data_IF_460171122915
#
_entry.id   IF_460171122915
#
_cell.length_a   1.000
_cell.length_b   1.000
_cell.length_c   1.000
_cell.angle_alpha   90.00
_cell.angle_beta   90.00
_cell.angle_gamma   90.00
#
_symmetry.space_group_name_H-M   'P 1'
#
loop_
_entity.id
_entity.type
_entity.pdbx_description
1 polymer ?
#
# COMPACT_ATOMS: atom_id res chain seq x y z
N UNK A 1 3.28 -19.09 23.96
CA UNK A 1 2.30 -18.17 23.69
C UNK A 1 1.27 -18.20 22.13
N UNK A 2 0.05 -18.14 22.28
CA UNK A 2 -0.52 -17.50 21.27
C UNK A 2 -1.28 -16.28 21.36
N UNK A 3 -0.95 -15.27 20.21
CA UNK A 3 -1.16 -14.02 19.93
C UNK A 3 -1.63 -13.60 18.07
N UNK A 4 -2.40 -13.35 17.96
CA UNK A 4 -2.49 -12.27 16.46
C UNK A 4 -2.73 -10.85 16.84
N UNK A 5 -2.28 -10.39 17.78
CA UNK A 5 -2.00 -8.49 17.87
C UNK A 5 -0.57 -8.25 17.92
N UNK A 6 -0.30 -7.17 17.76
CA UNK A 6 0.82 -6.30 17.64
C UNK A 6 0.80 -6.09 18.86
N UNK A 7 1.65 -6.31 19.94
CA UNK A 7 1.64 -6.39 21.58
C UNK A 7 2.55 -4.83 21.55
N UNK A 8 3.55 -4.80 20.33
CA UNK A 8 5.02 -3.83 21.08
C UNK A 8 4.43 -2.70 21.63
N UNK A 9 3.49 -2.14 21.18
CA UNK A 9 3.41 -0.49 22.12
C UNK A 9 2.97 -0.18 23.53
N UNK A 10 2.32 -1.63 24.16
CA UNK A 10 2.03 -2.05 25.24
C UNK A 10 3.02 -2.34 26.21
N UNK A 11 4.41 -2.97 25.60
CA UNK A 11 5.57 -3.36 26.43
C UNK A 11 6.56 -2.05 26.52
N UNK A 12 6.27 -1.04 26.42
CA UNK A 12 6.63 0.24 26.68
C UNK A 12 5.78 0.49 28.05
N UNK A 13 4.66 0.44 28.26
CA UNK A 13 3.73 0.95 29.62
C UNK A 13 4.27 0.36 30.75
N UNK A 14 5.60 -1.14 30.41
CA UNK A 14 5.65 -2.01 31.61
C UNK A 14 6.81 -1.76 32.14
N UNK A 15 7.13 -1.25 33.60
CA UNK A 15 8.04 0.09 34.16
C UNK A 15 9.33 -1.19 34.08
N UNK A 16 9.49 -2.57 34.39
CA UNK A 16 10.53 -3.17 33.89
C UNK A 16 11.27 -3.51 32.47
N UNK A 17 10.36 -3.57 31.73
CA UNK A 17 10.82 -3.17 30.17
C UNK A 17 11.30 -1.74 29.51
N UNK A 18 10.40 -0.62 29.99
CA UNK A 18 10.64 0.28 29.40
C UNK A 18 12.21 0.83 29.18
N UNK A 19 13.00 1.15 30.18
CA UNK A 19 14.03 1.97 30.15
C UNK A 19 14.90 0.99 29.17
N UNK A 20 15.14 -0.53 28.64
CA UNK A 20 15.58 -1.33 27.89
C UNK A 20 15.20 -0.95 26.87
N UNK A 21 13.74 -1.31 26.30
CA UNK A 21 13.08 -0.80 25.00
C UNK A 21 13.27 0.57 24.43
N UNK A 22 13.27 1.77 25.38
CA UNK A 22 13.86 3.06 25.25
C UNK A 22 15.55 2.72 24.83
N UNK A 23 16.09 2.30 25.19
CA UNK A 23 17.47 2.32 24.25
C UNK A 23 17.95 1.65 23.22
N UNK A 24 16.96 0.34 23.02
CA UNK A 24 16.77 -0.26 21.76
C UNK A 24 16.12 0.53 20.23
N UNK A 25 15.10 1.17 20.92
CA UNK A 25 14.33 1.57 19.72
C UNK A 25 14.09 3.42 20.55
N UNK A 26 15.45 4.27 19.89
CA UNK A 26 14.98 5.71 20.47
C UNK A 26 14.03 6.65 19.57
N UNK A 27 13.60 5.46 18.32
CA UNK A 27 12.29 5.98 17.51
C UNK A 27 11.00 4.87 17.55
N UNK A 28 10.26 4.89 18.51
CA UNK A 28 9.40 4.01 18.87
C UNK A 28 8.43 3.51 18.15
N UNK A 29 8.27 4.02 17.05
CA UNK A 29 7.57 3.78 15.54
C UNK A 29 7.85 2.70 14.76
N UNK A 30 9.36 2.65 15.22
CA UNK A 30 10.41 1.87 14.15
C UNK A 30 10.80 0.26 14.36
N UNK A 31 10.00 0.00 16.11
CA UNK A 31 10.27 -1.03 16.34
C UNK A 31 9.83 -2.43 15.52
N UNK A 32 8.58 -1.80 14.86
CA UNK A 32 8.15 -3.43 13.80
C UNK A 32 9.15 -3.34 12.60
N UNK A 33 9.41 -1.84 11.99
CA UNK A 33 10.45 -1.58 11.03
C UNK A 33 11.85 -2.81 11.41
N UNK A 34 12.44 -2.56 12.43
CA UNK A 34 13.72 -3.32 12.78
C UNK A 34 13.82 -4.48 12.62
N UNK A 35 12.63 -5.09 13.57
CA UNK A 35 12.68 -6.32 13.95
C UNK A 35 12.52 -7.39 12.71
N UNK A 36 11.44 -6.91 11.98
CA UNK A 36 10.61 -7.43 10.29
C UNK A 36 12.02 -7.71 9.72
N UNK A 37 12.78 -6.53 9.75
CA UNK A 37 13.58 -6.98 8.48
C UNK A 37 14.82 -7.90 8.92
N UNK A 38 14.82 -7.94 10.13
CA UNK A 38 15.90 -8.76 11.08
C UNK A 38 15.41 -10.20 10.65
N UNK A 39 14.09 -10.48 11.10
CA UNK A 39 13.43 -11.87 11.30
C UNK A 39 12.50 -12.06 10.19
N UNK A 40 12.48 -11.31 9.05
CA UNK A 40 11.48 -11.88 8.23
C UNK A 40 12.12 -12.04 6.81
N UNK A 41 12.57 -12.81 6.51
CA UNK A 41 13.32 -12.91 4.94
C UNK A 41 12.30 -14.21 4.32
N UNK A 42 11.75 -13.44 3.10
CA UNK A 42 11.27 -14.60 2.12
C UNK A 42 11.49 -15.98 1.85
N UNK A 43 11.07 -17.12 1.56
CA UNK A 43 11.83 -18.55 0.64
C UNK A 43 12.00 -18.09 -0.33
N UNK A 44 12.83 -18.55 -1.15
CA UNK A 44 12.89 -18.54 -2.30
C UNK A 44 11.63 -18.47 -3.58
N UNK A 45 10.64 -19.43 -3.45
CA UNK A 45 9.79 -18.89 -4.45
C UNK A 45 9.18 -17.68 -3.85
N UNK A 46 8.61 -17.06 -3.23
CA UNK A 46 7.81 -15.61 -2.33
C UNK A 46 8.78 -14.33 -3.12
N UNK A 47 10.31 -14.94 -3.50
CA UNK A 47 11.28 -13.79 -3.26
C UNK A 47 11.02 -13.78 -5.01
N UNK A 48 11.24 -15.00 -5.89
CA UNK A 48 11.19 -15.34 -7.23
C UNK A 48 9.49 -14.33 -7.76
N UNK A 49 8.49 -14.42 -7.32
CA UNK A 49 7.48 -13.73 -7.42
C UNK A 49 7.25 -12.62 -7.14
N UNK A 50 8.22 -11.85 -5.77
CA UNK A 50 7.94 -10.17 -5.97
C UNK A 50 8.99 -9.67 -6.90
N UNK A 51 10.15 -10.54 -7.28
CA UNK A 51 10.97 -9.86 -8.07
C UNK A 51 10.59 -9.99 -9.57
N UNK A 52 10.05 -11.12 -9.83
CA UNK A 52 10.04 -11.38 -11.67
C UNK A 52 8.68 -10.08 -11.68
N UNK A 53 7.66 -9.92 -10.26
CA UNK A 53 6.43 -8.78 -10.50
C UNK A 53 7.20 -7.76 -10.52
N UNK A 54 8.03 -7.48 -9.95
CA UNK A 54 8.81 -5.75 -9.74
C UNK A 54 9.50 -5.45 -10.95
N UNK A 55 10.05 -6.54 -11.76
CA UNK A 55 10.80 -6.15 -13.13
C UNK A 55 10.06 -5.48 -13.86
N UNK A 56 9.27 -6.34 -14.37
CA UNK A 56 8.28 -6.38 -15.46
C UNK A 56 6.99 -5.72 -15.07
N UNK A 57 6.80 -5.05 -13.85
CA UNK A 57 5.53 -3.93 -14.04
C UNK A 57 6.15 -2.80 -13.66
N UNK A 58 6.77 -2.88 -12.16
CA UNK A 58 7.08 -1.99 -11.69
C UNK A 58 8.62 -0.75 -11.42
N UNK A 59 9.66 -1.60 -12.22
CA UNK A 59 11.36 -1.68 -12.15
C UNK A 59 11.21 -0.18 -13.30
N UNK A 60 10.41 0.25 -14.17
CA UNK A 60 10.59 1.28 -15.31
C UNK A 60 10.39 2.36 -14.73
N UNK A 61 9.34 2.75 -13.96
CA UNK A 61 8.59 4.01 -13.10
C UNK A 61 9.40 4.70 -12.27
N UNK A 62 10.10 5.96 -12.41
CA UNK A 62 10.42 6.90 -11.36
C UNK A 62 9.60 7.35 -10.23
N UNK A 63 8.41 7.29 -10.23
CA UNK A 63 7.47 7.09 -9.52
C UNK A 63 6.46 6.06 -9.16
N UNK A 64 6.10 5.26 -8.07
CA UNK A 64 5.53 3.93 -7.23
C UNK A 64 4.54 4.70 -6.40
N UNK A 65 3.10 3.74 -6.76
CA UNK A 65 2.72 4.42 -5.45
C UNK A 65 1.84 2.91 -5.60
N UNK A 66 1.69 2.60 -4.21
CA UNK A 66 1.13 1.51 -3.26
C UNK A 66 -0.37 1.64 -2.69
N UNK A 67 -1.38 1.09 -3.81
CA UNK A 67 -2.67 1.07 -2.42
C UNK A 67 -2.93 -0.63 -1.98
N UNK A 68 -3.34 -0.29 -0.97
CA UNK A 68 -3.79 -1.39 -0.49
C UNK A 68 -5.19 -1.11 -0.11
N UNK A 69 -6.13 -2.23 -0.37
CA UNK A 69 -7.94 -2.14 -0.28
C UNK A 69 -7.85 -3.16 0.53
N UNK A 70 -8.55 -3.05 1.75
CA UNK A 70 -9.36 -4.08 2.49
C UNK A 70 -10.84 -3.93 3.18
N UNK A 71 -11.68 -4.47 2.72
CA UNK A 71 -13.28 -4.18 2.82
C UNK A 71 -13.30 -5.27 3.43
N UNK A 72 -13.52 -4.81 5.04
CA UNK A 72 -14.40 -6.05 6.12
C UNK A 72 -16.00 -5.94 5.91
N UNK A 73 -16.37 -5.56 4.92
CA UNK A 73 -18.07 -6.22 4.45
C UNK A 73 -18.28 -6.91 3.48
N UNK A 74 -19.07 -7.39 2.92
CA UNK A 74 -19.52 -7.76 1.59
C UNK A 74 -19.40 -6.63 0.23
N UNK A 75 -18.40 -7.10 -0.46
CA UNK A 75 -18.29 -6.16 -1.17
C UNK A 75 -18.53 -5.99 -2.54
N UNK A 76 -20.11 -5.83 -1.96
CA UNK A 76 -21.40 -5.58 -3.51
C UNK A 76 -22.05 -4.47 -3.09
N UNK A 77 -22.04 -3.64 -4.13
CA UNK A 77 -22.72 -2.04 -4.47
C UNK A 77 -23.91 -2.44 -3.52
N UNK A 78 -23.47 -1.38 -3.18
CA UNK A 78 -22.97 0.49 -3.49
C UNK A 78 -22.08 0.46 -2.47
N UNK A 79 -21.23 -0.68 -1.63
CA UNK A 79 -20.18 -0.42 -0.62
C UNK A 79 -18.74 -0.43 -0.73
N UNK A 80 -18.96 -1.00 -2.52
CA UNK A 80 -17.25 -1.13 -3.02
C UNK A 80 -17.50 0.15 -4.00
N UNK A 81 -18.33 0.56 -4.88
CA UNK A 81 -18.58 2.18 -5.23
C UNK A 81 -17.63 3.55 -3.85
N UNK A 82 -18.64 3.15 -2.78
CA UNK A 82 -18.32 4.64 -1.80
C UNK A 82 -16.55 4.03 -1.47
N UNK A 83 -16.43 2.86 -1.39
CA UNK A 83 -14.37 2.72 -1.00
C UNK A 83 -13.78 3.14 -2.02
N UNK A 84 -14.23 2.84 -3.30
CA UNK A 84 -13.49 3.43 -4.56
C UNK A 84 -13.27 4.91 -4.74
N UNK A 85 -14.62 5.12 -4.56
CA UNK A 85 -14.69 7.05 -4.40
C UNK A 85 -13.51 7.58 -3.66
N UNK A 86 -13.87 7.18 -2.56
CA UNK A 86 -12.63 7.35 -1.15
C UNK A 86 -11.18 6.69 -1.77
N UNK A 87 -11.14 5.91 -1.92
CA UNK A 87 -9.30 6.05 -2.31
C UNK A 87 -9.19 6.81 -3.72
N UNK A 88 -9.45 7.32 -4.51
CA UNK A 88 -9.78 8.32 -5.55
C UNK A 88 -9.42 9.59 -5.39
N UNK A 89 -10.78 9.95 -4.21
CA UNK A 89 -10.44 10.92 -3.57
C UNK A 89 -9.21 11.44 -2.57
N UNK A 90 -9.03 10.63 -1.63
CA UNK A 90 -7.82 10.65 -0.91
C UNK A 90 -6.80 10.78 -1.79
N UNK A 91 -6.11 9.61 -2.72
CA UNK A 91 -5.12 9.38 -3.47
C UNK A 91 -5.07 11.02 -4.37
N UNK A 92 -5.81 11.11 -4.70
CA UNK A 92 -5.75 12.86 -5.80
C UNK A 92 -5.66 13.81 -4.74
N UNK A 93 -6.07 14.10 -3.44
CA UNK A 93 -6.37 14.90 -2.54
C UNK A 93 -4.47 14.89 -1.85
N UNK A 94 -3.80 13.79 -2.14
CA UNK A 94 -2.67 14.16 -1.14
C UNK A 94 -1.50 13.85 -2.79
N UNK A 95 -1.86 13.99 -3.48
CA UNK A 95 -1.04 14.33 -5.14
C UNK A 95 -0.46 12.74 -4.94
N UNK A 96 -1.19 11.38 -5.13
CA UNK A 96 -0.14 10.54 -5.26
C UNK A 96 -0.69 10.19 -6.39
N UNK A 97 -1.91 10.62 -6.86
CA UNK A 97 -2.90 10.27 -8.25
C UNK A 97 -2.82 11.52 -8.67
N UNK A 98 -2.64 12.00 -10.06
CA UNK A 98 -2.97 12.66 -11.14
C UNK A 98 -4.32 13.03 -10.34
N UNK A 99 -4.78 14.71 -10.72
CA UNK A 99 -5.79 14.80 -10.83
C UNK A 99 -6.57 15.25 -12.69
N UNK A 100 -7.59 14.77 -12.88
CA UNK A 100 -8.44 14.80 -13.72
C UNK A 100 -7.87 16.46 -14.38
N UNK A 101 -7.03 15.69 -15.75
CA UNK A 101 -6.47 16.87 -16.34
C UNK A 101 -5.12 17.21 -16.43
N UNK A 102 -4.32 16.93 -15.34
CA UNK A 102 -2.99 17.13 -15.42
C UNK A 102 -2.63 15.60 -15.51
N UNK A 103 -1.64 15.78 -17.00
CA UNK A 103 -1.11 14.85 -17.55
C UNK A 103 0.51 14.55 -17.32
N UNK A 104 1.01 15.56 -16.43
CA UNK A 104 2.39 15.47 -16.17
C UNK A 104 2.92 14.26 -15.34
N UNK A 105 2.92 13.07 -15.48
CA UNK A 105 3.45 12.16 -15.00
C UNK A 105 3.17 10.61 -15.65
N UNK A 106 3.69 10.68 -16.75
CA UNK A 106 4.20 9.54 -18.09
C UNK A 106 5.38 8.61 -17.15
N UNK A 107 5.53 9.08 -15.88
CA UNK A 107 6.74 8.05 -14.99
C UNK A 107 6.48 7.57 -13.77
N UNK A 108 4.72 7.41 -13.76
CA UNK A 108 4.30 6.72 -12.35
C UNK A 108 3.70 5.10 -12.90
N UNK A 109 3.72 4.32 -11.74
CA UNK A 109 3.14 3.40 -11.64
C UNK A 109 2.06 3.13 -10.61
N UNK A 110 1.24 2.41 -10.69
CA UNK A 110 0.33 2.06 -9.62
C UNK A 110 -0.02 0.33 -9.26
N UNK A 111 0.28 0.03 -7.77
CA UNK A 111 -0.02 -1.38 -7.47
C UNK A 111 -0.84 -1.58 -6.83
N UNK A 112 -2.03 -2.26 -7.07
CA UNK A 112 -3.44 -2.48 -6.76
C UNK A 112 -3.27 -3.75 -5.52
N UNK A 113 -3.56 -3.96 -4.39
CA UNK A 113 -3.92 -4.74 -3.78
C UNK A 113 -4.97 -4.89 -3.15
N UNK A 114 -6.20 -5.75 -3.60
CA UNK A 114 -7.45 -6.45 -3.02
C UNK A 114 -7.60 -7.73 -2.95
N UNK A 115 -8.55 -8.22 -2.62
CA UNK A 115 -9.48 -9.68 -2.87
C UNK A 115 -10.06 -9.51 -3.92
N UNK A 116 -10.67 -8.31 -4.32
CA UNK A 116 -11.41 -8.09 -5.77
C UNK A 116 -11.02 -7.38 -6.38
N UNK A 117 -10.27 -7.87 -7.63
CA UNK A 117 -9.87 -7.03 -8.95
C UNK A 117 -10.67 -5.95 -9.33
N UNK A 118 -11.63 -6.12 -9.21
CA UNK A 118 -13.20 -4.54 -9.51
C UNK A 118 -12.21 -3.14 -9.21
N UNK A 119 -11.91 -3.03 -7.98
CA UNK A 119 -11.22 -1.87 -8.10
C UNK A 119 -9.73 -1.42 -8.57
N UNK A 120 -8.85 -2.58 -9.10
CA UNK A 120 -7.98 -2.96 -9.91
C UNK A 120 -8.59 -2.23 -11.71
N UNK A 121 -9.47 -2.88 -11.58
CA UNK A 121 -10.08 -2.69 -13.45
C UNK A 121 -10.58 -1.22 -13.09
N UNK A 122 -11.39 -0.52 -12.40
CA UNK A 122 -11.70 0.56 -12.06
C UNK A 122 -10.68 2.28 -11.98
N UNK A 123 -9.34 1.24 -11.18
CA UNK A 123 -8.59 2.52 -11.13
C UNK A 123 -7.79 2.39 -12.30
N UNK A 124 -7.78 1.14 -13.35
CA UNK A 124 -6.91 1.28 -13.82
C UNK A 124 -7.70 2.18 -15.75
N UNK A 125 -9.11 1.54 -15.60
CA UNK A 125 -10.08 2.40 -16.63
C UNK A 125 -9.98 4.00 -16.11
N UNK A 126 -10.09 4.18 -15.39
CA UNK A 126 -10.05 5.57 -14.25
C UNK A 126 -8.63 6.27 -15.30
N UNK A 127 -7.74 5.94 -14.38
CA UNK A 127 -6.39 6.48 -15.22
C UNK A 127 -5.74 6.66 -16.60
N UNK A 128 -6.50 5.37 -17.51
CA UNK A 128 -6.58 5.09 -18.91
C UNK A 128 -7.39 6.37 -19.75
N UNK A 129 -8.53 7.02 -18.98
CA UNK A 129 -9.10 7.96 -19.35
C UNK A 129 -8.49 9.17 -19.64
N UNK A 130 -7.37 9.06 -18.36
CA UNK A 130 -6.56 10.54 -18.40
C UNK A 130 -5.59 10.27 -19.78
N UNK A 131 -5.22 9.62 -20.57
CA UNK A 131 -4.27 9.36 -20.87
C UNK A 131 -4.52 9.50 -22.83
N UNK A 132 -5.99 9.00 -22.67
CA UNK A 132 -6.46 9.08 -24.02
C UNK A 132 -6.95 10.65 -24.61
N UNK A 133 -5.91 10.88 -25.95
CA UNK A 133 -6.35 12.04 -26.74
C UNK A 133 -7.90 12.34 -27.16
N UNK A 134 -8.67 13.25 -26.97
CA UNK A 134 -9.81 13.64 -27.48
C UNK A 134 -10.17 13.04 -28.63
N UNK A 135 -11.23 12.60 -29.15
CA UNK A 135 -10.87 12.34 -30.60
C UNK A 135 -11.26 13.74 -31.47
N UNK A 136 -10.47 14.16 -32.63
CA UNK A 136 -10.50 15.23 -33.22
C UNK A 136 -12.09 15.14 -34.07
#
# INVERSE_FOLDING_TARGET
MKTDSYLVPGLFLVPSLRGELERMFPEKDAVFHHLSRYLLHPANAVWHAITAYHRDHLAGAGHLVGIQIRVYHEETPPVSQVVLDQVLSCARRENLLPAAGNTSSSDQAVLVTSLSSWYYEKIRDELDLLYTPPLE
#
